data_IF_171871475531
#
_entry.id   IF_171871475531
#
_cell.length_a   1.000
_cell.length_b   1.000
_cell.length_c   1.000
_cell.angle_alpha   90.00
_cell.angle_beta   90.00
_cell.angle_gamma   90.00
#
_symmetry.space_group_name_H-M   'P 1'
#
loop_
_entity.id
_entity.type
_entity.pdbx_description
1 polymer ?
#
# COMPACT_ATOMS: atom_id res chain seq x y z
N UNK A 1 48.88 -18.10 -33.58
CA UNK A 1 48.55 -18.14 -32.17
C UNK A 1 47.27 -16.48 -32.42
N UNK A 2 46.05 -16.29 -33.11
CA UNK A 2 45.15 -15.92 -32.53
C UNK A 2 44.07 -15.78 -32.44
N UNK A 3 44.13 -15.50 -30.69
CA UNK A 3 43.12 -15.92 -30.16
C UNK A 3 41.57 -15.12 -30.57
N UNK A 4 40.78 -15.94 -30.22
CA UNK A 4 38.99 -15.35 -30.80
C UNK A 4 38.67 -14.15 -29.69
N UNK A 5 38.12 -12.90 -30.79
CA UNK A 5 37.93 -11.76 -30.66
C UNK A 5 36.09 -12.16 -29.61
N UNK A 6 36.35 -11.65 -28.20
CA UNK A 6 35.13 -11.13 -28.01
C UNK A 6 33.55 -10.93 -28.35
N UNK A 7 32.96 -11.03 -28.61
CA UNK A 7 31.47 -10.61 -28.98
C UNK A 7 31.10 -9.58 -27.76
N UNK A 8 30.63 -8.32 -27.49
CA UNK A 8 30.15 -7.43 -27.26
C UNK A 8 28.98 -8.53 -26.70
N UNK A 9 28.40 -8.41 -25.64
CA UNK A 9 27.81 -8.45 -24.90
C UNK A 9 25.82 -7.52 -25.38
N UNK A 10 25.52 -8.77 -25.36
CA UNK A 10 23.78 -7.89 -25.46
C UNK A 10 23.31 -6.29 -24.49
N UNK A 11 23.27 -5.22 -25.67
CA UNK A 11 22.28 -4.59 -24.64
C UNK A 11 21.09 -4.60 -23.93
N UNK A 12 20.63 -4.33 -23.02
CA UNK A 12 19.45 -4.59 -22.24
C UNK A 12 18.77 -4.27 -22.93
N UNK A 13 17.91 -5.12 -23.80
CA UNK A 13 16.44 -5.03 -24.36
C UNK A 13 15.49 -4.31 -23.38
N UNK A 14 15.08 -3.16 -24.36
CA UNK A 14 13.74 -2.56 -23.81
C UNK A 14 12.61 -3.09 -22.65
N UNK A 15 12.39 -3.12 -21.07
CA UNK A 15 11.26 -3.82 -20.68
C UNK A 15 10.18 -3.60 -21.86
N UNK A 16 9.64 -4.63 -21.73
CA UNK A 16 8.60 -4.63 -22.73
C UNK A 16 7.12 -4.25 -22.13
N UNK A 17 6.46 -3.61 -23.07
CA UNK A 17 4.85 -2.76 -22.40
C UNK A 17 4.36 -3.95 -21.48
N UNK A 18 3.67 -3.26 -20.31
CA UNK A 18 3.08 -4.09 -19.11
C UNK A 18 1.61 -4.50 -19.90
N UNK A 19 1.07 -5.28 -19.83
CA UNK A 19 -0.30 -5.51 -21.25
C UNK A 19 -1.38 -4.92 -19.84
N UNK A 20 -2.46 -4.43 -20.55
CA UNK A 20 -3.85 -4.54 -19.99
C UNK A 20 -4.10 -5.80 -20.11
N UNK A 21 -5.21 -6.56 -18.85
CA UNK A 21 -5.45 -7.54 -19.20
C UNK A 21 -7.18 -7.49 -18.45
N UNK A 22 -8.05 -8.31 -18.69
CA UNK A 22 -9.55 -8.33 -18.16
C UNK A 22 -9.39 -9.06 -16.74
N UNK A 23 -10.25 -8.56 -16.03
CA UNK A 23 -10.30 -9.12 -14.78
C UNK A 23 -11.72 -9.33 -14.41
N UNK A 24 -11.54 -9.93 -13.93
CA UNK A 24 -13.07 -10.00 -13.43
C UNK A 24 -13.27 -9.95 -11.40
N UNK A 25 -14.55 -9.12 -11.24
CA UNK A 25 -14.64 -9.42 -9.92
C UNK A 25 -15.14 -10.39 -9.16
N UNK A 26 -14.45 -10.99 -8.03
CA UNK A 26 -15.07 -12.52 -7.46
C UNK A 26 -15.51 -12.29 -6.24
N UNK A 27 -15.15 -11.18 -5.23
CA UNK A 27 -15.44 -10.82 -4.02
C UNK A 27 -15.64 -9.04 -3.46
N UNK A 28 -16.19 -8.92 -3.06
CA UNK A 28 -16.67 -7.57 -2.13
C UNK A 28 -16.85 -7.20 -0.58
N UNK A 29 -16.19 -6.53 -0.07
CA UNK A 29 -16.09 -6.69 1.38
C UNK A 29 -16.11 -5.13 1.30
N UNK A 30 -16.77 -4.41 2.65
CA UNK A 30 -17.10 -3.19 2.97
C UNK A 30 -15.62 -2.96 4.09
N UNK A 31 -14.75 -2.27 4.13
CA UNK A 31 -14.17 -1.78 5.16
C UNK A 31 -14.34 -0.47 6.05
N UNK A 32 -15.08 0.26 5.23
CA UNK A 32 -15.73 1.61 6.25
C UNK A 32 -16.60 2.04 5.16
N UNK A 33 -17.55 3.08 5.71
CA UNK A 33 -18.41 4.02 5.08
C UNK A 33 -18.05 4.71 3.71
N UNK A 34 -16.65 4.58 3.33
CA UNK A 34 -16.22 5.28 2.24
C UNK A 34 -15.09 4.25 1.62
N UNK A 35 -15.18 3.18 1.73
CA UNK A 35 -14.20 2.13 1.10
C UNK A 35 -14.61 0.54 1.07
N UNK A 36 -14.37 -0.20 0.18
CA UNK A 36 -14.48 -1.62 0.26
C UNK A 36 -13.31 -2.12 -0.66
N UNK A 37 -12.96 -3.20 -0.16
CA UNK A 37 -11.97 -4.07 -0.87
C UNK A 37 -12.64 -5.19 -1.81
N UNK A 38 -11.90 -5.06 -2.90
CA UNK A 38 -12.22 -6.02 -3.93
C UNK A 38 -11.53 -7.08 -4.93
N UNK A 39 -11.69 -8.12 -4.90
CA UNK A 39 -11.01 -9.29 -4.99
C UNK A 39 -10.89 -8.82 -6.52
N UNK A 40 -10.29 -9.06 -7.26
CA UNK A 40 -10.14 -9.78 -9.03
C UNK A 40 -9.63 -10.93 -8.96
N UNK A 41 -10.35 -11.94 -9.87
CA UNK A 41 -9.42 -12.92 -10.41
C UNK A 41 -9.22 -12.33 -12.30
N UNK A 42 -7.43 -12.48 -12.25
CA UNK A 42 -6.89 -12.19 -13.10
C UNK A 42 -6.33 -13.54 -13.50
N UNK A 43 -6.80 -13.93 -14.81
CA UNK A 43 -6.08 -14.82 -15.51
C UNK A 43 -4.79 -14.71 -15.94
N UNK A 44 -3.97 -15.41 -15.87
CA UNK A 44 -2.21 -15.59 -16.02
C UNK A 44 -1.70 -13.80 -15.46
N UNK A 45 -1.92 -13.24 -13.60
CA UNK A 45 -1.54 -12.79 -13.52
C UNK A 45 -0.12 -13.42 -13.25
N UNK A 46 1.16 -12.38 -13.24
CA UNK A 46 2.43 -12.63 -13.40
C UNK A 46 3.09 -12.85 -12.13
N UNK A 47 2.30 -12.75 -10.54
CA UNK A 47 2.32 -12.43 -9.58
C UNK A 47 2.79 -10.93 -9.29
N UNK A 48 2.80 -10.66 -8.31
CA UNK A 48 3.71 -9.45 -7.78
C UNK A 48 4.46 -9.58 -6.41
N UNK A 49 4.47 -7.62 -5.62
CA UNK A 49 5.49 -7.72 -4.07
C UNK A 49 4.38 -7.03 -3.56
N UNK A 50 4.63 -6.61 -2.62
CA UNK A 50 3.84 -6.30 -1.01
C UNK A 50 4.49 -4.53 -1.24
N UNK A 51 3.54 -3.78 -1.92
CA UNK A 51 3.85 -2.15 -1.99
C UNK A 51 3.72 -2.00 -3.75
N UNK A 52 3.64 -2.84 -4.63
CA UNK A 52 3.32 -2.05 -5.55
C UNK A 52 1.43 -2.53 -5.62
N UNK A 53 1.55 -1.64 -6.97
CA UNK A 53 0.15 -1.21 -7.24
C UNK A 53 -0.39 -1.69 -9.10
N UNK A 54 -1.64 -1.25 -9.28
CA UNK A 54 -1.92 -1.93 -10.77
C UNK A 54 -2.39 -0.53 -10.90
N UNK A 55 -2.58 -0.13 -12.30
CA UNK A 55 -3.58 1.04 -13.09
C UNK A 55 -4.72 0.08 -13.56
N UNK A 56 -5.87 1.03 -13.22
CA UNK A 56 -7.52 0.43 -13.32
C UNK A 56 -7.97 1.64 -14.37
N UNK A 57 -8.51 0.85 -15.16
CA UNK A 57 -9.19 1.54 -16.25
C UNK A 57 -10.86 1.05 -16.67
N UNK A 58 -11.51 2.05 -16.69
CA UNK A 58 -12.77 1.60 -16.85
C UNK A 58 -12.92 2.43 -18.64
N UNK A 59 -13.55 1.92 -19.35
CA UNK A 59 -14.09 2.34 -20.48
C UNK A 59 -15.80 2.37 -20.66
N UNK A 60 -15.89 3.99 -20.65
CA UNK A 60 -17.48 3.97 -20.75
C UNK A 60 -18.03 3.44 -22.52
N UNK A 61 -19.42 3.53 -22.69
CA UNK A 61 -19.77 3.08 -24.00
C UNK A 61 -19.47 4.18 -24.96
N UNK A 62 -19.25 5.06 -24.87
CA UNK A 62 -19.22 6.20 -25.98
C UNK A 62 -17.25 6.05 -26.11
N UNK A 63 -16.70 5.01 -25.50
CA UNK A 63 -15.39 4.62 -25.56
C UNK A 63 -14.41 5.55 -24.99
N UNK A 64 -15.01 6.82 -23.70
CA UNK A 64 -14.46 7.20 -23.49
C UNK A 64 -13.68 6.34 -21.64
N UNK A 65 -12.27 6.98 -21.63
CA UNK A 65 -11.18 5.84 -20.83
C UNK A 65 -11.04 6.59 -19.43
N UNK A 66 -11.14 6.08 -18.40
CA UNK A 66 -10.80 6.94 -17.18
C UNK A 66 -9.52 5.72 -16.49
N UNK A 67 -8.61 6.43 -15.98
CA UNK A 67 -7.73 5.50 -15.62
C UNK A 67 -7.17 5.83 -13.80
N UNK A 68 -7.13 5.03 -12.71
CA UNK A 68 -6.38 5.25 -11.78
C UNK A 68 -5.45 4.12 -11.51
N UNK A 69 -4.71 4.47 -10.61
CA UNK A 69 -3.69 3.87 -9.54
C UNK A 69 -4.40 2.94 -8.51
N UNK A 70 -4.33 2.06 -8.16
CA UNK A 70 -4.52 1.56 -6.84
C UNK A 70 -3.64 0.68 -6.45
N UNK A 71 -2.87 0.68 -5.11
CA UNK A 71 -2.35 -0.26 -4.79
C UNK A 71 -2.81 -1.81 -4.13
N UNK A 72 -1.88 -2.75 -4.24
CA UNK A 72 -2.78 -4.03 -4.09
C UNK A 72 -2.42 -4.16 -2.50
N UNK A 73 -3.57 -4.80 -2.12
CA UNK A 73 -4.20 -4.73 -0.91
C UNK A 73 -3.43 -6.11 -0.22
N UNK A 74 -3.00 -6.80 -1.17
CA UNK A 74 -2.27 -8.21 -0.49
C UNK A 74 -1.13 -8.96 -1.01
N UNK A 75 -0.64 -10.08 -0.52
CA UNK A 75 0.67 -10.65 -1.31
C UNK A 75 -0.21 -11.15 -2.53
N UNK A 76 0.61 -11.37 -3.53
CA UNK A 76 0.66 -12.27 -4.51
C UNK A 76 0.09 -14.33 -4.02
N UNK A 77 -1.00 -13.97 -4.80
CA UNK A 77 -1.98 -15.39 -4.41
C UNK A 77 -2.54 -15.93 -5.53
N UNK A 78 -2.02 -16.74 -6.35
CA UNK A 78 -2.13 -17.25 -7.48
C UNK A 78 -2.97 -15.98 -9.01
N UNK A 79 -3.77 -15.90 -9.21
CA UNK A 79 -4.13 -15.10 -9.79
C UNK A 79 -5.39 -13.99 -9.40
N UNK A 80 -5.29 -14.18 -8.17
CA UNK A 80 -6.12 -12.92 -7.13
C UNK A 80 -4.90 -11.80 -7.10
N UNK A 81 -5.89 -10.55 -7.31
CA UNK A 81 -5.59 -9.41 -7.40
C UNK A 81 -6.54 -8.61 -5.89
N UNK A 82 -6.20 -8.34 -5.33
CA UNK A 82 -6.45 -7.47 -4.20
C UNK A 82 -6.33 -6.20 -4.01
N UNK A 83 -7.37 -5.03 -4.15
CA UNK A 83 -7.45 -3.38 -4.03
C UNK A 83 -8.39 -3.40 -3.33
N UNK A 84 -8.06 -2.21 -2.66
CA UNK A 84 -8.73 -1.83 -1.40
C UNK A 84 -8.92 0.17 -1.56
N UNK A 85 -10.73 0.41 -2.63
CA UNK A 85 -10.88 1.73 -2.84
C UNK A 85 -11.48 2.51 -1.94
N UNK A 86 -10.79 3.45 -1.88
CA UNK A 86 -11.46 4.62 -0.86
C UNK A 86 -12.26 5.62 -2.15
N UNK A 87 -13.68 5.72 -1.45
CA UNK A 87 -14.61 6.62 -2.24
C UNK A 87 -14.14 8.01 -2.16
N UNK A 88 -13.73 8.89 -3.15
CA UNK A 88 -13.49 10.21 -3.48
C UNK A 88 -14.93 10.64 -4.54
N UNK A 89 -15.87 11.54 -3.71
CA UNK A 89 -17.18 11.82 -3.96
C UNK A 89 -16.58 12.52 -5.72
N UNK A 90 -16.28 13.16 -5.71
CA UNK A 90 -15.65 14.23 -6.59
C UNK A 90 -15.45 13.43 -8.42
N UNK A 91 -15.06 12.06 -7.71
CA UNK A 91 -14.36 11.51 -8.88
C UNK A 91 -14.74 10.27 -9.46
N UNK A 92 -14.32 10.38 -10.68
CA UNK A 92 -15.24 9.35 -11.65
C UNK A 92 -15.17 8.04 -11.44
N UNK A 93 -13.93 7.46 -10.83
CA UNK A 93 -13.44 5.54 -11.53
C UNK A 93 -13.75 5.72 -9.48
N UNK A 94 -13.61 5.88 -8.24
CA UNK A 94 -13.75 5.28 -7.43
C UNK A 94 -15.09 5.31 -7.13
N UNK A 95 -15.97 6.13 -7.03
CA UNK A 95 -17.41 5.82 -6.95
C UNK A 95 -18.36 4.86 -7.64
N UNK A 96 -17.56 4.33 -9.12
CA UNK A 96 -18.04 3.26 -9.96
C UNK A 96 -17.57 2.09 -9.24
N UNK A 97 -15.95 2.07 -8.81
CA UNK A 97 -15.73 0.74 -8.39
C UNK A 97 -16.43 0.58 -7.24
N UNK A 98 -16.58 1.85 -6.00
CA UNK A 98 -17.48 1.07 -4.65
C UNK A 98 -18.99 1.29 -4.64
N UNK A 99 -19.66 1.72 -5.88
CA UNK A 99 -20.72 2.05 -5.48
C UNK A 99 -21.99 0.88 -6.61
N UNK A 100 -21.05 0.64 -8.13
CA UNK A 100 -21.69 0.39 -8.91
C UNK A 100 -21.16 -1.19 -9.33
N UNK A 101 -19.76 -1.43 -9.55
CA UNK A 101 -19.20 -2.00 -10.06
C UNK A 101 -19.29 -3.60 -8.75
N UNK A 102 -20.23 -4.60 -9.89
CA UNK A 102 -20.70 -6.22 -9.04
C UNK A 102 -19.79 -6.98 -9.25
N UNK A 103 -20.40 -7.94 -8.42
CA UNK A 103 -19.31 -9.40 -8.64
C UNK A 103 -20.10 -10.20 -9.86
N UNK A 104 -18.55 -10.31 -11.19
CA UNK A 104 -19.17 -10.71 -12.16
C UNK A 104 -18.58 -10.17 -13.06
N UNK A 105 -18.19 -8.46 -12.52
CA UNK A 105 -18.26 -7.37 -13.72
C UNK A 105 -16.71 -7.71 -14.06
N UNK A 106 -16.89 -7.45 -15.40
CA UNK A 106 -14.84 -7.01 -16.26
C UNK A 106 -14.37 -5.74 -15.00
N UNK A 107 -13.33 -5.69 -15.39
CA UNK A 107 -13.05 -4.44 -14.89
C UNK A 107 -11.45 -4.43 -16.20
N UNK A 108 -10.45 -3.77 -16.46
CA UNK A 108 -8.97 -3.83 -17.28
C UNK A 108 -8.41 -3.15 -16.42
N UNK A 109 -7.38 -4.08 -16.13
CA UNK A 109 -5.89 -3.72 -15.59
C UNK A 109 -4.91 -4.11 -15.63
N UNK A 110 -3.88 -3.39 -15.76
CA UNK A 110 -2.54 -3.13 -16.06
C UNK A 110 -1.61 -3.28 -14.52
N UNK A 111 -0.92 -4.25 -14.59
CA UNK A 111 0.45 -4.39 -13.81
C UNK A 111 1.11 -5.55 -13.69
N UNK A 112 1.80 -6.39 -12.31
CA UNK A 112 2.41 -4.90 -11.37
C UNK A 112 2.99 -3.64 -12.00
N UNK A 113 3.07 -2.92 -11.28
CA UNK A 113 3.52 -1.54 -11.27
C UNK A 113 4.08 -1.17 -10.33
N UNK A 114 5.78 -0.67 -10.21
CA UNK A 114 6.40 0.02 -9.09
C UNK A 114 7.26 -0.84 -8.75
N UNK A 115 8.19 -0.61 -7.52
CA UNK A 115 9.84 -1.52 -7.28
C UNK A 115 10.14 -0.66 -5.73
N UNK A 116 10.51 1.04 -6.01
CA UNK A 116 10.80 1.48 -5.16
C UNK A 116 10.12 1.08 -3.74
N UNK A 117 8.89 0.88 -3.58
CA UNK A 117 8.17 0.99 -2.31
C UNK A 117 8.12 -0.66 -1.71
N UNK A 118 8.88 -1.18 -2.31
CA UNK A 118 8.12 -2.41 -2.19
C UNK A 118 9.02 -3.31 -1.08
N UNK A 119 8.29 -4.49 -0.03
CA UNK A 119 9.03 -5.29 1.14
C UNK A 119 8.94 -6.50 0.78
N UNK A 120 10.22 -6.94 1.03
CA UNK A 120 10.64 -8.87 0.24
C UNK A 120 10.43 -9.54 1.71
N UNK A 121 9.81 -10.39 1.36
CA UNK A 121 9.68 -11.53 3.04
C UNK A 121 11.71 -12.18 2.78
N UNK A 122 12.47 -11.67 2.22
CA UNK A 122 13.91 -12.14 2.60
C UNK A 122 14.44 -11.10 3.45
N UNK A 123 13.98 -9.95 3.07
CA UNK A 123 14.84 -9.11 4.12
C UNK A 123 14.02 -8.55 5.32
N UNK A 124 15.56 -8.67 6.13
CA UNK A 124 15.54 -8.94 8.13
C UNK A 124 15.97 -8.15 8.65
N UNK A 125 15.84 -6.60 7.70
CA UNK A 125 16.16 -5.18 8.54
C UNK A 125 15.03 -5.05 9.47
N UNK A 126 14.87 -4.04 10.42
CA UNK A 126 13.77 -3.64 11.29
C UNK A 126 12.99 -2.44 9.65
N UNK A 127 11.41 -2.42 10.36
CA UNK A 127 10.81 -1.82 9.41
C UNK A 127 9.52 -1.12 10.13
N UNK A 128 9.97 0.11 9.88
CA UNK A 128 8.63 1.32 10.37
C UNK A 128 7.36 1.18 9.42
N UNK A 129 6.45 1.22 9.37
CA UNK A 129 5.50 1.95 8.23
C UNK A 129 4.68 3.07 9.16
N UNK A 130 4.24 4.13 8.06
CA UNK A 130 3.70 4.56 8.78
C UNK A 130 2.78 4.95 7.38
N UNK A 131 1.30 4.61 8.18
CA UNK A 131 0.54 4.76 7.30
C UNK A 131 -0.60 6.53 7.83
N UNK A 132 -1.10 7.23 6.81
CA UNK A 132 -2.20 8.20 6.91
C UNK A 132 -3.84 7.55 5.98
N UNK A 133 -4.42 7.54 6.58
CA UNK A 133 -6.01 7.02 5.85
C UNK A 133 -5.57 6.15 4.97
N UNK A 134 -5.96 5.96 3.39
CA UNK A 134 -5.88 4.87 3.11
C UNK A 134 -4.38 4.17 2.91
N UNK A 135 -3.53 5.33 3.02
CA UNK A 135 -2.14 4.74 3.04
C UNK A 135 -1.82 3.47 3.50
N UNK A 136 -3.08 3.48 4.14
CA UNK A 136 -2.41 1.70 5.20
C UNK A 136 -2.49 0.69 3.71
N UNK A 137 -3.27 1.07 2.58
CA UNK A 137 -3.72 -0.39 1.95
C UNK A 137 -1.79 -0.86 1.27
N UNK A 138 -1.35 -0.21 0.77
CA UNK A 138 0.20 -1.11 0.54
C UNK A 138 1.03 -1.63 1.60
N UNK A 139 0.82 -0.87 3.07
CA UNK A 139 1.46 -1.56 4.16
C UNK A 139 0.93 -2.69 4.70
N UNK A 140 -0.42 -2.98 4.62
CA UNK A 140 -1.20 -4.03 5.37
C UNK A 140 -0.97 -5.23 4.31
N UNK A 141 -0.65 -4.95 2.77
CA UNK A 141 0.29 -5.69 1.86
C UNK A 141 1.35 -6.17 2.14
N UNK A 142 2.53 -5.05 2.71
CA UNK A 142 3.41 -5.93 3.68
C UNK A 142 3.21 -6.39 5.08
N UNK A 143 2.50 -6.32 5.78
CA UNK A 143 1.82 -6.91 7.11
C UNK A 143 1.53 -8.55 6.85
N UNK A 144 0.58 -8.43 5.49
CA UNK A 144 -0.13 -10.01 5.45
C UNK A 144 1.74 -10.70 4.47
N UNK A 145 2.28 -10.05 3.58
CA UNK A 145 3.30 -10.62 3.44
C UNK A 145 4.41 -11.49 4.37
N UNK A 146 4.54 -10.47 5.32
CA UNK A 146 5.69 -10.79 5.94
C UNK A 146 4.64 -11.89 6.89
N UNK A 147 3.60 -12.07 7.50
CA UNK A 147 3.13 -13.43 8.02
C UNK A 147 2.59 -14.94 7.56
N UNK A 148 2.50 -14.20 5.70
CA UNK A 148 2.89 -15.83 4.83
C UNK A 148 3.53 -15.99 4.63
N UNK A 149 4.71 -15.21 4.53
CA UNK A 149 6.13 -15.79 4.92
C UNK A 149 6.63 -16.66 6.20
N UNK A 150 6.26 -16.40 7.07
CA UNK A 150 6.90 -16.45 8.94
C UNK A 150 7.46 -15.85 9.01
N UNK A 151 7.74 -14.20 8.66
CA UNK A 151 8.84 -13.64 8.72
C UNK A 151 9.18 -13.46 10.25
N UNK A 152 10.48 -13.37 10.92
CA UNK A 152 10.59 -12.67 11.67
C UNK A 152 11.10 -11.24 12.02
N UNK A 153 11.67 -10.88 10.63
CA UNK A 153 11.60 -9.41 10.59
C UNK A 153 10.47 -8.39 11.48
N UNK A 154 11.21 -7.68 12.26
CA UNK A 154 10.41 -6.93 13.27
C UNK A 154 10.35 -5.90 12.29
N UNK A 155 8.94 -5.40 12.89
CA UNK A 155 7.47 -4.19 12.11
C UNK A 155 6.99 -3.60 13.41
N UNK A 156 7.33 -2.24 12.87
CA UNK A 156 6.07 -1.25 14.03
C UNK A 156 5.19 -0.68 13.12
N UNK A 157 4.04 -0.44 13.15
CA UNK A 157 3.24 0.15 12.05
C UNK A 157 2.59 1.89 13.11
N UNK A 158 2.79 2.56 12.63
CA UNK A 158 2.32 4.06 12.59
C UNK A 158 0.81 4.11 11.82
N UNK A 159 -0.37 4.02 12.17
CA UNK A 159 -1.15 4.44 11.80
C UNK A 159 -2.28 5.70 12.28
N UNK A 160 -2.14 6.46 11.35
CA UNK A 160 -2.87 7.94 11.42
C UNK A 160 -4.20 7.81 10.82
N UNK A 161 -5.34 8.05 10.96
CA UNK A 161 -6.35 8.14 10.80
C UNK A 161 -7.55 9.37 11.14
N UNK A 162 -8.62 9.32 10.63
CA UNK A 162 -9.52 10.58 11.12
C UNK A 162 -10.20 9.93 12.65
N UNK A 163 -10.94 8.72 12.45
CA UNK A 163 -12.18 8.28 13.39
C UNK A 163 -12.08 7.01 13.35
N UNK A 164 -12.22 6.09 14.31
CA UNK A 164 -12.73 4.62 14.36
C UNK A 164 -13.34 4.23 13.12
N UNK A 165 -14.26 4.95 12.78
CA UNK A 165 -15.15 4.53 11.45
C UNK A 165 -14.65 4.66 10.20
N UNK A 166 -13.53 5.46 10.16
CA UNK A 166 -12.53 5.38 8.94
C UNK A 166 -11.42 4.44 8.79
N UNK A 167 -11.04 3.76 10.09
CA UNK A 167 -9.83 2.96 10.17
C UNK A 167 -10.17 1.46 9.55
N UNK A 168 -9.19 1.28 8.61
CA UNK A 168 -9.91 0.44 7.49
C UNK A 168 -9.01 -1.37 8.04
N UNK A 169 -9.61 -2.00 7.34
CA UNK A 169 -8.68 -3.65 8.21
C UNK A 169 -8.86 -3.58 9.76
N UNK A 170 -9.75 -2.92 10.91
CA UNK A 170 -9.70 -2.56 11.67
C UNK A 170 -9.48 -4.26 12.96
N UNK A 171 -10.46 -4.85 12.09
CA UNK A 171 -10.52 -6.04 13.22
C UNK A 171 -9.61 -7.23 12.79
N UNK A 172 -8.89 -6.99 11.41
CA UNK A 172 -7.67 -7.44 11.13
C UNK A 172 -6.46 -7.41 11.98
N UNK A 173 -5.86 -5.48 12.26
CA UNK A 173 -5.14 -5.17 12.60
C UNK A 173 -5.41 -5.72 14.13
N UNK A 174 -6.44 -5.63 14.50
CA UNK A 174 -6.37 -6.06 15.83
C UNK A 174 -6.02 -7.31 16.60
N UNK A 175 -6.57 -8.25 15.47
CA UNK A 175 -6.06 -9.50 15.88
C UNK A 175 -4.74 -9.83 15.80
N UNK A 176 -4.09 -9.46 14.28
CA UNK A 176 -2.82 -9.17 14.13
C UNK A 176 -2.18 -8.50 15.39
N UNK A 177 -2.18 -7.36 15.85
CA UNK A 177 -1.36 -6.94 16.59
C UNK A 177 -1.32 -7.56 18.14
N UNK A 178 -2.07 -8.55 18.69
CA UNK A 178 -2.12 -10.03 19.12
C UNK A 178 -1.21 -11.41 19.03
N UNK A 179 -1.85 -11.61 18.01
CA UNK A 179 -1.24 -12.81 16.87
C UNK A 179 0.09 -12.85 16.51
N UNK A 180 0.35 -11.82 15.65
CA UNK A 180 1.75 -11.75 14.78
C UNK A 180 2.99 -11.06 15.80
N UNK A 181 3.75 -12.01 16.00
CA UNK A 181 5.25 -11.21 17.27
C UNK A 181 6.21 -10.63 16.55
N UNK A 182 6.25 -9.30 16.77
CA UNK A 182 7.16 -8.95 15.68
C UNK A 182 6.28 -7.71 15.25
N UNK A 183 5.06 -7.74 15.38
CA UNK A 183 4.25 -6.55 14.67
C UNK A 183 3.77 -5.69 15.97
N UNK A 184 4.39 -4.68 16.26
CA UNK A 184 4.14 -3.40 16.77
C UNK A 184 2.75 -2.26 16.22
N UNK A 185 1.61 -2.23 17.13
CA UNK A 185 0.89 -1.34 16.10
C UNK A 185 0.37 -0.24 17.17
N UNK A 186 0.96 0.97 16.12
CA UNK A 186 0.17 2.47 17.08
C UNK A 186 -1.06 3.03 16.33
N UNK A 187 -2.07 3.45 17.05
CA UNK A 187 -2.69 4.11 16.15
C UNK A 187 -3.21 5.76 16.62
N UNK A 188 -3.16 6.50 15.89
CA UNK A 188 -3.15 7.72 16.11
C UNK A 188 -4.36 8.87 15.73
N UNK A 189 -5.74 8.94 16.70
CA UNK A 189 -6.83 9.39 16.12
C UNK A 189 -7.05 11.26 16.09
N UNK A 190 -7.22 11.27 14.64
CA UNK A 190 -7.55 13.29 14.18
C UNK A 190 -8.05 14.17 14.54
N UNK A 191 -9.44 13.22 14.88
CA UNK A 191 -10.79 13.55 15.01
C UNK A 191 -11.84 13.38 16.08
N UNK A 192 -11.39 12.15 16.08
CA UNK A 192 -12.37 11.41 17.12
C UNK A 192 -11.70 10.19 17.25
N UNK A 193 -11.99 9.90 18.74
CA UNK A 193 -10.80 8.53 19.07
C UNK A 193 -12.45 7.55 19.79
N UNK A 194 -12.20 6.33 19.97
CA UNK A 194 -13.06 5.36 20.79
C UNK A 194 -13.05 5.87 22.05
N UNK A 195 -13.96 5.18 22.85
CA UNK A 195 -14.15 5.58 24.28
C UNK A 195 -13.07 4.78 24.95
N UNK A 196 -12.38 5.52 26.18
CA UNK A 196 -11.67 5.18 26.93
C UNK A 196 -10.32 5.25 26.03
N UNK A 197 -9.80 5.89 24.64
CA UNK A 197 -8.81 6.23 24.18
C UNK A 197 -7.73 6.94 25.12
N UNK A 198 -6.59 6.56 25.67
CA UNK A 198 -5.59 7.41 26.42
C UNK A 198 -5.43 8.96 25.92
N UNK A 199 -5.69 8.91 24.98
CA UNK A 199 -5.09 10.17 24.19
C UNK A 199 -6.32 10.99 23.48
N UNK A 200 -6.15 12.58 24.06
CA UNK A 200 -7.32 13.13 23.15
C UNK A 200 -6.82 12.82 21.39
N UNK A 201 -7.69 13.32 20.28
CA UNK A 201 -7.96 13.50 19.04
C UNK A 201 -6.39 14.34 18.52
N UNK A 202 -5.31 13.99 18.05
CA UNK A 202 -4.22 14.70 17.87
C UNK A 202 -3.65 14.22 16.01
N UNK A 203 -2.89 15.14 15.87
CA UNK A 203 -2.15 14.93 14.59
C UNK A 203 -0.85 14.07 14.91
N UNK A 204 -0.47 12.85 13.79
CA UNK A 204 0.94 12.52 14.07
C UNK A 204 2.07 13.32 14.22
N UNK A 205 3.16 13.60 15.18
CA UNK A 205 3.80 14.68 15.33
C UNK A 205 5.42 13.99 15.79
N UNK A 206 6.34 14.85 15.83
CA UNK A 206 7.49 14.37 16.04
C UNK A 206 7.89 13.60 17.29
N UNK A 207 7.26 13.67 18.28
CA UNK A 207 7.09 13.04 19.68
C UNK A 207 6.38 11.77 19.39
N UNK A 208 5.12 11.67 18.88
CA UNK A 208 4.56 10.42 18.68
C UNK A 208 5.73 9.58 17.54
N UNK A 209 5.88 9.94 16.57
CA UNK A 209 6.45 9.47 15.72
C UNK A 209 8.25 9.03 16.34
N UNK A 210 8.12 9.51 17.35
CA UNK A 210 9.75 9.32 17.58
C UNK A 210 9.24 8.05 18.95
N UNK A 211 8.50 8.12 19.72
CA UNK A 211 8.25 6.87 20.27
C UNK A 211 7.68 5.84 19.65
N UNK A 212 7.22 5.39 18.55
CA UNK A 212 6.88 4.67 17.47
C UNK A 212 8.13 3.87 16.88
N UNK A 213 9.10 5.17 16.30
CA UNK A 213 9.99 4.41 15.35
C UNK A 213 11.42 4.03 15.90
N UNK A 214 12.41 2.86 15.03
CA UNK A 214 13.02 2.08 15.24
C UNK A 214 14.45 3.36 16.06
N UNK A 215 14.86 3.63 17.02
CA UNK A 215 16.24 4.58 16.78
C UNK A 215 16.96 4.49 15.43
N UNK A 216 17.56 5.42 14.93
CA UNK A 216 18.02 5.57 13.65
C UNK A 216 19.22 4.29 13.41
N UNK A 217 19.89 3.82 14.43
CA UNK A 217 21.28 3.31 14.51
C UNK A 217 20.71 1.92 14.11
N UNK A 218 19.78 1.50 14.42
CA UNK A 218 19.05 0.45 13.65
C UNK A 218 19.09 0.26 12.63
N UNK A 219 19.25 1.63 11.53
CA UNK A 219 18.79 1.49 10.33
C UNK A 219 17.74 0.88 9.50
N UNK A 220 16.32 1.53 10.67
CA UNK A 220 14.83 0.46 9.94
C UNK A 220 14.73 1.05 7.95
N UNK A 221 14.33 0.20 7.09
CA UNK A 221 13.54 0.62 6.21
C UNK A 221 12.18 1.49 6.69
N UNK A 222 12.16 2.39 6.29
CA UNK A 222 10.88 3.20 6.58
C UNK A 222 10.05 2.91 5.57
N UNK A 223 8.47 3.10 5.26
CA UNK A 223 8.02 2.89 4.41
C UNK A 223 5.85 4.05 4.36
N UNK A 224 6.44 4.94 4.39
CA UNK A 224 5.37 6.31 4.63
C UNK A 224 4.50 6.20 3.39
N UNK A 225 3.33 6.05 3.67
CA UNK A 225 2.31 6.17 2.93
C UNK A 225 1.07 6.78 3.37
N UNK A 226 0.54 7.81 2.38
CA UNK A 226 -0.77 8.71 2.81
C UNK A 226 -1.03 9.99 1.80
N UNK A 227 -1.68 10.78 1.84
CA UNK A 227 -2.05 12.17 1.25
C UNK A 227 -0.43 12.84 1.71
N UNK A 228 -0.32 13.52 0.01
CA UNK A 228 1.19 14.76 0.14
C UNK A 228 1.57 15.36 1.52
N UNK A 229 0.64 16.07 1.79
CA UNK A 229 1.51 17.05 2.63
C UNK A 229 1.61 15.98 4.64
N UNK A 230 0.69 14.50 4.48
CA UNK A 230 1.02 13.71 5.85
C UNK A 230 2.21 13.15 5.33
N UNK A 231 2.70 13.01 3.95
CA UNK A 231 3.94 11.95 3.91
C UNK A 231 4.97 13.07 4.03
N UNK A 232 4.62 14.40 3.31
CA UNK A 232 6.06 15.47 3.13
C UNK A 232 6.60 15.37 4.92
N UNK A 233 5.41 15.77 5.63
CA UNK A 233 6.06 15.61 6.93
C UNK A 233 6.75 14.88 7.52
N UNK A 234 5.90 13.56 7.39
CA UNK A 234 6.60 12.60 8.20
C UNK A 234 7.86 12.04 7.66
N UNK A 235 8.44 12.26 6.07
CA UNK A 235 9.42 12.06 5.64
C UNK A 235 10.43 13.35 6.45
N UNK A 236 10.21 14.29 6.85
CA UNK A 236 10.76 15.36 7.62
C UNK A 236 11.07 14.75 8.68
N UNK A 237 10.04 14.73 9.81
CA UNK A 237 10.26 14.01 11.21
C UNK A 237 11.65 12.98 10.71
N UNK A 238 11.32 11.80 10.15
CA UNK A 238 12.08 10.87 9.65
C UNK A 238 13.90 11.81 9.69
N UNK A 239 14.05 11.80 8.95
CA UNK A 239 15.18 12.96 8.71
C UNK A 239 15.37 13.21 9.91
N UNK A 240 14.75 14.15 10.49
CA UNK A 240 14.83 15.52 11.87
C UNK A 240 15.09 14.63 12.77
N UNK A 241 14.67 12.92 12.95
CA UNK A 241 14.95 11.43 14.44
C UNK A 241 16.61 11.03 13.81
N UNK A 242 16.91 11.44 12.58
CA UNK A 242 18.28 10.93 12.29
C UNK A 242 18.36 9.49 11.10
N UNK A 243 17.12 9.73 10.99
CA UNK A 243 16.93 8.49 10.01
C UNK A 243 17.22 8.77 8.77
N UNK A 244 18.61 7.76 7.99
CA UNK A 244 19.43 8.15 6.39
C UNK A 244 17.94 8.02 5.53
N UNK A 245 17.79 9.31 4.44
CA UNK A 245 16.63 9.47 3.31
C UNK A 245 16.83 8.46 2.44
N UNK A 246 17.75 7.11 2.39
CA UNK A 246 17.96 6.53 1.23
C UNK A 246 16.90 5.31 1.96
N UNK A 247 16.65 5.15 3.23
CA UNK A 247 15.67 4.03 4.13
C UNK A 247 14.38 4.55 4.39
N UNK A 248 14.26 6.25 3.62
CA UNK A 248 13.14 6.46 3.81
C UNK A 248 12.25 6.38 2.25
N UNK A 249 11.63 5.30 1.95
CA UNK A 249 10.57 5.18 0.80
C UNK A 249 8.95 5.75 1.00
N UNK A 250 8.67 6.15 0.30
CA UNK A 250 7.39 7.44 0.43
C UNK A 250 6.46 6.90 -0.69
N UNK A 251 5.59 6.94 -0.87
CA UNK A 251 4.31 6.82 -1.68
C UNK A 251 3.18 7.76 -1.60
N UNK A 252 2.81 8.11 -2.32
CA UNK A 252 1.46 9.67 -2.34
C UNK A 252 0.50 9.30 -2.86
N UNK A 253 -0.65 9.30 -2.53
CA UNK A 253 -1.81 9.79 -2.70
C UNK A 253 -2.61 10.83 -2.60
N UNK A 254 -3.60 11.29 -3.66
CA UNK A 254 -3.94 12.85 -4.02
C UNK A 254 -4.57 12.73 -5.12
N UNK A 255 -5.12 13.88 -5.08
CA UNK A 255 -6.46 14.38 -6.53
C UNK A 255 -5.25 14.69 -7.83
N UNK A 256 -5.32 13.33 -8.71
CA UNK A 256 -4.08 13.86 -9.91
C UNK A 256 -4.85 15.46 -10.61
N UNK A 257 -4.00 16.01 -10.16
CA UNK A 257 -3.90 17.27 -10.83
C UNK A 257 -5.70 18.02 -10.57
N UNK A 258 -5.93 19.34 -10.34
CA UNK A 258 -6.40 20.29 -11.19
C UNK A 258 -5.84 21.04 -12.60
#
# INVERSE_FOLDING_TARGET
MTGPLREPAGRPTAAGRIPWRVARLVEVRDETPSARTLVLEVPQWPGHLAGQRVDVRLTAEDGYTARRSYSLAAPTDGSRVVLTVQRVADGEVSPYLTQVFAVGDPVEIRGPIGGWFVWRPQDRDPVLLVAGGSGIVPLMAMVRARAAAASRAPFRLAYSVRTPGDAYYSEELRHRARADPGLDLTRVYTRATPPDWPNPPHRLGLAELSAVAWPAAFAPTCYVCGPNGFVESVADMLVALGHDPARVRTERFGPSGR
#
